data_IF_736458941994
#
_entry.id   IF_736458941994
#
_cell.length_a   1.000
_cell.length_b   1.000
_cell.length_c   1.000
_cell.angle_alpha   90.00
_cell.angle_beta   90.00
_cell.angle_gamma   90.00
#
_symmetry.space_group_name_H-M   'P 1'
#
loop_
_entity.id
_entity.type
_entity.pdbx_description
1 polymer ?
#
# COMPACT_ATOMS: atom_id res chain seq x y z
N UNK A 1 -15.16 -12.76 -2.24
CA UNK A 1 -13.56 -13.27 -1.49
C UNK A 1 -13.77 -12.20 -1.42
N UNK A 2 -13.71 -12.08 0.36
CA UNK A 2 -13.54 -10.91 1.13
C UNK A 2 -11.74 -10.60 1.71
N UNK A 3 -11.51 -9.35 0.83
CA UNK A 3 -10.25 -8.73 1.26
C UNK A 3 -9.99 -8.79 2.90
N UNK A 4 -9.01 -9.05 3.26
CA UNK A 4 -9.13 -9.16 5.46
C UNK A 4 -8.10 -8.09 5.55
N UNK A 5 -8.46 -7.20 5.84
CA UNK A 5 -7.90 -5.72 6.37
C UNK A 5 -6.46 -6.19 6.82
N UNK A 6 -5.54 -5.85 6.04
CA UNK A 6 -4.15 -6.27 7.18
C UNK A 6 -4.26 -5.69 8.64
N UNK A 7 -3.76 -6.22 9.59
CA UNK A 7 -4.04 -5.89 11.03
C UNK A 7 -3.30 -4.74 10.72
N UNK A 8 -4.23 -4.00 11.62
CA UNK A 8 -3.41 -2.38 12.71
C UNK A 8 -2.03 -1.84 12.41
N UNK A 9 -1.81 -3.20 13.20
CA UNK A 9 -0.14 -3.02 13.89
C UNK A 9 0.44 -3.34 12.56
N UNK A 10 0.42 -4.24 12.26
CA UNK A 10 1.03 -4.92 10.43
C UNK A 10 0.95 -3.39 9.49
N UNK A 11 0.00 -2.97 9.35
CA UNK A 11 -0.49 -1.34 8.51
C UNK A 11 0.39 0.08 9.48
N UNK A 12 0.60 0.20 10.86
CA UNK A 12 1.24 0.92 10.98
C UNK A 12 2.65 0.45 10.88
N UNK A 13 3.50 -0.48 10.91
CA UNK A 13 5.07 -0.65 11.09
C UNK A 13 5.37 -0.47 10.20
N UNK A 14 4.43 -0.75 8.50
CA UNK A 14 4.99 -0.67 7.27
C UNK A 14 4.75 0.64 6.81
N UNK A 15 3.81 1.44 7.54
CA UNK A 15 4.09 3.04 7.12
C UNK A 15 4.66 3.75 7.74
N UNK A 16 5.15 3.12 8.89
CA UNK A 16 6.70 3.82 9.61
C UNK A 16 7.71 3.30 8.54
N UNK A 17 8.55 2.13 8.19
CA UNK A 17 9.26 1.74 7.43
C UNK A 17 9.43 2.56 6.32
N UNK A 18 8.57 2.80 5.50
CA UNK A 18 8.27 3.33 4.27
C UNK A 18 8.63 4.88 4.37
N UNK A 19 8.61 5.35 6.08
CA UNK A 19 8.66 6.66 6.23
C UNK A 19 7.21 7.75 5.62
N UNK A 20 6.24 6.71 5.52
CA UNK A 20 5.37 7.70 4.72
C UNK A 20 4.58 8.49 5.10
N UNK A 21 3.88 9.70 5.32
CA UNK A 21 3.33 10.56 5.88
C UNK A 21 1.54 9.89 6.18
N UNK A 22 0.95 10.22 7.14
CA UNK A 22 -0.34 9.67 7.46
C UNK A 22 -1.22 9.86 6.63
N UNK A 23 -1.85 9.13 6.00
CA UNK A 23 -2.84 9.50 5.04
C UNK A 23 -2.71 9.43 3.74
N UNK A 24 -1.75 9.45 3.64
CA UNK A 24 -0.61 9.81 1.70
C UNK A 24 -0.55 8.51 1.37
N UNK A 25 -0.74 6.79 2.19
CA UNK A 25 -0.48 5.92 1.42
C UNK A 25 -1.59 5.04 2.20
N UNK A 26 -2.17 3.77 1.42
CA UNK A 26 -2.45 2.78 2.17
C UNK A 26 -2.01 1.77 1.83
N UNK A 27 -2.15 1.07 3.21
CA UNK A 27 -1.88 -0.46 3.35
C UNK A 27 -3.21 -1.34 3.11
N UNK A 28 -3.18 -2.44 1.82
CA UNK A 28 -3.86 -3.31 2.04
C UNK A 28 -3.97 -5.01 1.44
N UNK A 29 -3.99 -5.81 2.58
CA UNK A 29 -3.90 -6.99 2.49
C UNK A 29 -4.97 -7.76 0.84
N UNK A 30 -4.12 -8.03 0.00
CA UNK A 30 -4.95 -8.36 -1.16
C UNK A 30 -4.89 -10.39 -1.19
N UNK A 31 -5.68 -11.46 -1.57
CA UNK A 31 -5.75 -12.26 -1.58
C UNK A 31 -5.45 -12.47 -3.41
N UNK A 32 -4.71 -13.54 -3.99
CA UNK A 32 -4.40 -13.53 -5.05
C UNK A 32 -4.60 -15.28 -4.57
N UNK A 33 -4.37 -15.66 -6.17
CA UNK A 33 -4.19 -17.29 -6.92
C UNK A 33 -3.41 -17.64 -5.99
N UNK A 34 -2.44 -16.97 -5.74
CA UNK A 34 -0.53 -17.28 -5.66
C UNK A 34 -0.58 -16.93 -4.17
N UNK A 35 -1.26 -16.43 -4.07
CA UNK A 35 -0.98 -16.40 -2.27
C UNK A 35 -1.41 -14.95 -1.62
N UNK A 36 -1.15 -14.97 -0.05
CA UNK A 36 -1.40 -13.03 -0.08
C UNK A 36 -0.34 -11.98 -0.36
N UNK A 37 -0.67 -10.78 -0.95
CA UNK A 37 0.20 -9.45 -1.41
C UNK A 37 -0.23 -8.45 -0.45
N UNK A 38 0.83 -8.16 -0.03
CA UNK A 38 0.48 -6.35 0.62
C UNK A 38 0.43 -5.29 -0.27
N UNK A 39 -0.50 -4.78 -0.93
CA UNK A 39 -0.64 -3.55 -1.59
C UNK A 39 -0.43 -2.42 -1.04
N UNK A 40 0.86 -1.19 -1.07
CA UNK A 40 1.07 -0.02 -0.77
C UNK A 40 0.38 0.90 -1.78
N UNK A 41 -1.06 1.21 -1.97
CA UNK A 41 -1.53 2.37 -2.78
C UNK A 41 -1.14 3.81 -2.11
N UNK A 42 -0.56 4.66 -2.63
CA UNK A 42 0.32 5.90 -3.03
C UNK A 42 -0.31 6.70 -3.70
N UNK A 43 -0.79 7.78 -3.08
CA UNK A 43 -1.65 9.05 -3.85
C UNK A 43 -0.65 9.66 -4.48
N UNK A 44 -0.71 10.16 -5.87
CA UNK A 44 -0.10 10.88 -6.69
C UNK A 44 0.96 11.74 -6.36
N UNK A 45 0.42 12.66 -5.40
CA UNK A 45 1.44 13.39 -4.47
C UNK A 45 2.87 12.95 -3.43
N UNK A 46 2.43 11.82 -3.26
CA UNK A 46 3.25 10.80 -2.10
C UNK A 46 4.53 10.14 -3.02
N UNK A 47 5.51 10.13 -2.91
CA UNK A 47 6.57 9.47 -3.58
C UNK A 47 7.03 8.67 -2.01
N UNK A 48 6.60 7.67 -1.82
CA UNK A 48 7.54 6.40 -1.17
C UNK A 48 8.50 6.79 -2.00
N UNK A 49 9.79 7.67 -0.86
CA UNK A 49 11.13 7.24 -1.81
C UNK A 49 11.45 5.91 -2.48
N UNK A 50 12.23 5.76 -3.31
CA UNK A 50 12.29 3.77 -4.45
C UNK A 50 13.14 3.47 -2.93
N UNK A 51 14.40 4.07 -2.81
CA UNK A 51 15.31 3.20 -1.55
C UNK A 51 14.47 2.62 -0.45
N UNK A 52 13.34 3.64 -0.14
CA UNK A 52 12.13 2.66 1.25
C UNK A 52 11.43 1.84 0.99
N UNK A 53 11.06 1.46 -0.56
CA UNK A 53 10.26 0.50 -1.02
C UNK A 53 10.94 -0.78 -0.84
N UNK A 54 10.41 -1.78 -0.15
CA UNK A 54 10.49 -2.91 0.13
C UNK A 54 10.06 -3.86 -0.58
N UNK A 55 10.48 -4.91 -1.27
CA UNK A 55 9.79 -5.72 -2.16
C UNK A 55 8.93 -7.01 -1.37
N UNK A 56 8.91 -7.19 -0.08
CA UNK A 56 8.39 -7.89 0.74
C UNK A 56 8.41 -7.27 2.51
N UNK A 57 7.31 -7.98 2.69
CA UNK A 57 7.46 -7.51 4.38
C UNK A 57 6.66 -8.46 4.86
N UNK A 58 7.17 -8.47 6.43
CA UNK A 58 6.57 -10.19 6.99
C UNK A 58 6.49 -11.22 6.09
N UNK A 59 7.35 -12.04 5.41
CA UNK A 59 6.88 -13.25 4.25
C UNK A 59 5.72 -13.01 3.06
N UNK A 60 5.21 -11.16 3.07
CA UNK A 60 4.14 -11.11 2.21
C UNK A 60 5.34 -10.50 1.42
N UNK A 61 4.51 -10.62 -0.04
CA UNK A 61 5.31 -9.46 -1.22
C UNK A 61 4.22 -8.62 -1.54
N UNK A 62 5.20 -7.37 -1.49
CA UNK A 62 4.20 -5.80 -1.31
C UNK A 62 4.67 -5.85 -2.74
N UNK A 63 3.89 -4.61 -3.45
CA UNK A 63 3.20 -4.57 -4.40
C UNK A 63 3.05 -2.74 -4.47
N UNK A 64 3.56 -1.90 -4.81
CA UNK A 64 3.34 -0.53 -4.86
C UNK A 64 2.24 -0.30 -6.58
N UNK A 65 0.68 0.52 -5.81
CA UNK A 65 0.03 0.92 -6.70
C UNK A 65 -0.02 2.80 -6.58
N UNK A 66 0.36 3.20 -7.86
CA UNK A 66 0.06 4.93 -7.66
C UNK A 66 -1.73 4.54 -8.07
N UNK A 67 -2.18 5.10 -6.98
CA UNK A 67 -3.55 5.89 -7.05
C UNK A 67 -3.54 7.08 -7.76
N UNK A 68 -3.97 7.29 -9.34
CA UNK A 68 -4.06 8.67 -10.24
C UNK A 68 -5.57 8.78 -9.44
N UNK A 69 -5.01 10.32 -9.43
CA UNK A 69 -6.38 11.03 -8.74
C UNK A 69 -7.49 10.91 -10.06
N UNK A 70 -8.79 10.52 -9.06
CA UNK A 70 -10.12 10.55 -9.99
C UNK A 70 -10.43 11.91 -10.38
N UNK A 71 -9.81 11.94 -11.94
CA UNK A 71 -10.26 13.55 -12.43
C UNK A 71 -11.90 13.36 -12.68
N UNK A 72 -12.23 13.65 -11.71
CA UNK A 72 -13.92 14.20 -11.82
C UNK A 72 -13.92 14.75 -13.30
N UNK A 73 -14.05 14.49 -14.10
CA UNK A 73 -14.92 15.10 -15.49
C UNK A 73 -15.68 16.15 -14.86
N UNK A 74 -15.73 17.32 -14.86
CA UNK A 74 -16.75 18.38 -15.41
C UNK A 74 -17.40 18.39 -16.51
N UNK A 75 -18.56 17.77 -16.15
CA UNK A 75 -19.91 17.84 -17.02
C UNK A 75 -20.42 19.10 -16.85
#
# INVERSE_FOLDING_TARGET
MSARRAEPAVRKQLLQSLGAPTGSVTVMRRATPDGDVIVVRMNSKSSVRPERQVSAFKEFPVVYEVMKPVVAGHW
#
